data_IF_820217042587
#
_entry.id   IF_820217042587
#
_cell.length_a   1.000
_cell.length_b   1.000
_cell.length_c   1.000
_cell.angle_alpha   90.00
_cell.angle_beta   90.00
_cell.angle_gamma   90.00
#
_symmetry.space_group_name_H-M   'P 1'
#
loop_
_entity.id
_entity.type
_entity.pdbx_description
1 polymer ?
#
# COMPACT_ATOMS: atom_id res chain seq x y z
N UNK A 1 -17.86 19.51 12.87
CA UNK A 1 -17.03 18.21 12.45
C UNK A 1 -16.32 17.65 12.00
N UNK A 2 -16.35 18.14 10.59
CA UNK A 2 -15.93 17.08 9.24
C UNK A 2 -14.72 17.40 8.63
N UNK A 3 -14.16 19.26 8.69
CA UNK A 3 -13.52 20.10 8.35
C UNK A 3 -11.97 19.77 9.43
N UNK A 4 -11.89 19.28 10.71
CA UNK A 4 -10.72 19.16 11.68
C UNK A 4 -9.74 18.11 11.05
N UNK A 5 -10.07 16.45 10.84
CA UNK A 5 -9.72 15.06 10.50
C UNK A 5 -9.24 15.94 9.29
N UNK A 6 -9.45 16.57 8.14
CA UNK A 6 -8.60 16.90 7.24
C UNK A 6 -7.37 17.51 6.91
N UNK A 7 -7.20 18.63 7.59
CA UNK A 7 -6.36 19.23 8.57
C UNK A 7 -5.06 18.76 9.44
N UNK A 8 -5.65 17.69 9.98
CA UNK A 8 -4.74 16.97 10.80
C UNK A 8 -3.64 16.27 10.38
N UNK A 9 -4.32 15.20 8.87
CA UNK A 9 -3.55 14.56 8.22
C UNK A 9 -2.59 15.44 7.12
N UNK A 10 -2.90 16.66 6.78
CA UNK A 10 -2.17 17.66 6.11
C UNK A 10 -1.36 18.20 7.20
N UNK A 11 -1.18 18.69 8.33
CA UNK A 11 -0.56 18.69 9.29
C UNK A 11 0.72 18.13 9.58
N UNK A 12 0.27 16.83 10.01
CA UNK A 12 1.32 16.14 9.92
C UNK A 12 1.83 15.58 8.24
N UNK A 13 1.71 15.41 7.68
CA UNK A 13 2.28 15.19 6.24
C UNK A 13 3.39 16.46 6.58
N UNK A 14 3.23 18.02 6.42
CA UNK A 14 3.84 18.92 6.55
C UNK A 14 4.83 19.24 7.93
N UNK A 15 4.85 18.38 8.99
CA UNK A 15 5.65 18.43 10.24
C UNK A 15 6.25 17.47 9.96
N UNK A 16 6.07 15.90 9.38
CA UNK A 16 7.05 15.57 9.06
C UNK A 16 8.38 15.29 7.74
N UNK A 17 7.66 16.40 6.65
CA UNK A 17 8.39 16.91 6.31
C UNK A 17 9.59 17.70 7.02
N UNK A 18 8.85 19.18 7.45
CA UNK A 18 9.83 19.98 8.00
C UNK A 18 10.94 19.08 8.75
N UNK A 19 10.80 17.98 9.55
CA UNK A 19 12.14 17.47 10.29
C UNK A 19 12.82 16.49 9.56
N UNK A 20 12.65 16.08 8.35
CA UNK A 20 13.34 15.24 7.77
C UNK A 20 14.19 15.81 6.84
N UNK A 21 13.83 17.31 6.63
CA UNK A 21 14.49 18.31 5.63
C UNK A 21 16.10 18.68 6.55
N UNK A 22 16.32 18.38 7.73
CA UNK A 22 17.77 18.76 8.28
C UNK A 22 18.35 17.95 8.24
N UNK A 23 18.45 16.75 7.78
CA UNK A 23 19.12 15.56 8.10
C UNK A 23 19.53 14.73 6.57
N UNK A 24 18.73 15.30 5.06
CA UNK A 24 18.00 14.44 4.10
C UNK A 24 18.48 15.78 3.05
N UNK A 25 19.55 16.71 3.32
CA UNK A 25 20.14 17.51 2.44
C UNK A 25 21.09 16.80 1.71
N UNK A 26 20.64 16.37 0.66
CA UNK A 26 21.85 16.34 -0.48
C UNK A 26 22.50 17.33 -0.18
N UNK A 27 23.73 17.00 0.25
CA UNK A 27 24.84 17.85 0.14
C UNK A 27 24.96 18.59 -1.70
N UNK A 28 24.43 19.79 -1.88
CA UNK A 28 24.96 20.34 -3.16
C UNK A 28 26.21 21.06 -2.75
N UNK A 29 27.28 20.35 -3.60
CA UNK A 29 28.36 20.54 -3.37
C UNK A 29 28.86 21.62 -4.69
N UNK A 30 29.83 22.18 -4.94
CA UNK A 30 30.26 23.03 -6.03
C UNK A 30 31.87 22.43 -6.74
N UNK A 31 32.18 22.67 -7.61
CA UNK A 31 33.55 22.55 -8.46
C UNK A 31 33.81 23.39 -8.21
N UNK A 32 34.99 24.50 -7.77
CA UNK A 32 35.55 25.82 -8.18
C UNK A 32 36.76 25.38 -9.06
N UNK A 33 37.24 25.76 -9.91
CA UNK A 33 38.09 25.51 -10.53
C UNK A 33 38.95 27.17 -10.75
N UNK A 34 40.17 27.41 -10.66
CA UNK A 34 41.00 28.57 -10.64
C UNK A 34 41.99 28.55 -11.69
N UNK A 35 42.69 29.42 -11.61
CA UNK A 35 43.76 30.08 -13.01
C UNK A 35 44.67 30.83 -12.07
N UNK A 36 46.07 30.35 -11.41
CA UNK A 36 46.67 31.52 -10.90
C UNK A 36 47.74 31.95 -11.81
N UNK A 37 48.15 33.16 -12.37
CA UNK A 37 48.93 33.97 -12.97
C UNK A 37 49.91 34.79 -12.19
N UNK A 38 51.52 34.87 -12.50
CA UNK A 38 52.45 36.00 -12.10
C UNK A 38 51.33 37.66 -12.81
N UNK A 39 51.45 38.43 -11.74
CA UNK A 39 50.92 39.62 -11.61
C UNK A 39 51.74 40.62 -12.95
N UNK A 40 52.79 40.44 -12.94
CA UNK A 40 54.16 41.28 -13.56
C UNK A 40 54.39 40.85 -15.13
N UNK A 41 54.26 39.31 -15.16
CA UNK A 41 54.72 38.57 -16.39
C UNK A 41 53.42 38.17 -17.05
N UNK A 42 52.70 37.89 -16.89
CA UNK A 42 51.55 37.33 -16.79
C UNK A 42 51.31 35.99 -17.48
N UNK A 43 52.79 35.21 -17.37
CA UNK A 43 53.19 33.68 -17.12
C UNK A 43 52.21 32.67 -15.97
N UNK A 44 51.84 31.47 -16.60
CA UNK A 44 51.28 30.51 -15.74
C UNK A 44 51.91 30.04 -14.46
N UNK A 45 51.65 29.90 -13.27
CA UNK A 45 52.01 29.96 -12.18
C UNK A 45 52.38 28.27 -11.55
N UNK A 46 52.84 27.03 -11.71
CA UNK A 46 53.14 25.92 -11.17
C UNK A 46 53.05 25.05 -9.85
N UNK A 47 53.01 24.57 -8.99
CA UNK A 47 53.29 23.70 -8.09
C UNK A 47 53.33 24.75 -6.99
N UNK A 48 52.29 25.56 -6.87
CA UNK A 48 51.79 26.55 -5.62
C UNK A 48 50.65 26.07 -5.14
N UNK A 49 50.56 25.32 -4.22
CA UNK A 49 49.81 24.88 -3.30
C UNK A 49 48.54 25.91 -2.77
N UNK A 50 47.38 25.93 -2.76
CA UNK A 50 45.87 26.28 -3.06
C UNK A 50 45.30 25.83 -1.96
N UNK A 51 44.73 26.47 -0.94
CA UNK A 51 44.01 26.29 -0.12
C UNK A 51 42.33 27.19 0.50
N UNK A 52 41.32 26.34 0.40
CA UNK A 52 40.06 26.67 0.48
C UNK A 52 39.80 25.91 1.78
N UNK A 53 39.47 27.09 2.98
CA UNK A 53 38.60 26.69 3.94
C UNK A 53 37.21 27.35 4.15
N UNK A 54 36.29 26.33 3.87
CA UNK A 54 35.10 26.06 3.76
C UNK A 54 34.61 26.90 5.66
N UNK A 55 33.55 27.98 5.88
CA UNK A 55 33.02 28.51 6.64
C UNK A 55 31.82 27.83 7.68
N UNK A 56 31.19 27.59 6.24
CA UNK A 56 30.16 26.33 6.88
C UNK A 56 30.72 25.20 7.96
N UNK A 57 31.72 24.49 7.22
CA UNK A 57 32.45 23.58 7.69
C UNK A 57 33.40 23.13 8.82
N UNK A 58 34.59 24.42 8.23
CA UNK A 58 35.30 24.44 8.75
C UNK A 58 36.33 23.57 8.14
N UNK A 59 36.10 23.15 7.01
CA UNK A 59 36.90 21.66 6.48
C UNK A 59 38.18 22.46 6.13
N UNK A 60 39.28 22.11 5.79
CA UNK A 60 40.06 22.99 4.38
C UNK A 60 40.50 21.82 3.28
N UNK A 61 40.47 22.11 2.43
CA UNK A 61 40.57 21.69 0.50
C UNK A 61 42.15 22.19 0.05
N UNK A 62 42.80 21.35 -0.41
CA UNK A 62 44.28 21.69 -0.89
C UNK A 62 44.13 21.40 -2.30
N UNK A 63 44.60 22.16 -3.21
CA UNK A 63 45.04 21.62 -4.50
C UNK A 63 46.11 22.33 -4.85
N UNK A 64 46.92 21.46 -5.43
CA UNK A 64 48.27 22.01 -6.17
C UNK A 64 47.87 22.60 -7.83
N UNK A 65 48.80 23.77 -8.50
CA UNK A 65 48.69 24.58 -9.23
C UNK A 65 49.74 23.75 -10.66
N UNK A 66 48.71 23.14 -11.98
CA UNK A 66 49.28 22.68 -12.85
C UNK A 66 50.55 23.76 -13.88
N UNK A 67 50.90 22.61 -14.62
CA UNK A 67 51.70 23.49 -15.89
C UNK A 67 51.14 24.49 -16.38
N UNK A 68 49.61 24.62 -16.39
CA UNK A 68 48.84 25.59 -17.02
C UNK A 68 48.34 26.66 -15.97
N UNK A 69 48.81 26.79 -14.62
CA UNK A 69 48.56 27.55 -13.31
C UNK A 69 46.85 26.71 -12.94
N UNK A 70 46.39 25.64 -13.87
CA UNK A 70 45.18 25.42 -13.32
C UNK A 70 45.31 24.60 -11.81
N UNK A 71 43.91 25.38 -10.73
CA UNK A 71 44.20 24.27 -9.66
C UNK A 71 42.08 24.01 -9.31
N UNK A 72 42.03 22.90 -9.53
CA UNK A 72 40.40 22.70 -8.46
C UNK A 72 40.48 21.89 -7.44
N UNK A 73 39.28 22.73 -6.69
CA UNK A 73 38.69 22.16 -5.63
C UNK A 73 37.02 21.04 -6.08
N UNK A 74 36.96 19.86 -5.41
CA UNK A 74 35.70 19.42 -5.89
C UNK A 74 34.99 19.31 -4.51
N UNK A 75 33.60 18.92 -4.61
CA UNK A 75 33.03 18.86 -3.04
C UNK A 75 32.85 19.82 -2.47
N UNK A 76 32.59 21.22 -2.42
CA UNK A 76 32.96 22.55 -2.03
C UNK A 76 31.78 22.47 -1.49
N UNK A 77 30.60 22.90 0.13
CA UNK A 77 29.65 22.97 0.62
C UNK A 77 29.77 24.51 0.36
N UNK A 78 28.45 24.69 -0.21
CA UNK A 78 27.64 26.39 -0.41
C UNK A 78 28.13 27.21 0.78
N UNK A 79 28.34 28.46 0.50
CA UNK A 79 28.66 29.16 1.68
C UNK A 79 29.58 29.94 1.43
N UNK A 80 30.01 30.81 2.42
CA UNK A 80 31.41 31.75 2.76
C UNK A 80 32.59 30.61 2.58
N UNK A 81 33.76 30.93 1.74
CA UNK A 81 34.93 30.22 1.85
C UNK A 81 36.02 31.14 1.78
N UNK A 82 36.67 30.84 2.14
CA UNK A 82 38.41 31.97 1.99
C UNK A 82 39.32 30.66 1.15
N UNK A 83 40.33 31.13 0.31
CA UNK A 83 41.18 31.04 -0.34
C UNK A 83 42.50 31.96 0.65
N UNK A 84 43.42 30.26 0.44
CA UNK A 84 45.04 31.55 0.61
C UNK A 84 45.81 30.17 -0.16
N UNK A 85 47.01 30.90 -0.96
CA UNK A 85 48.28 30.77 -1.17
C UNK A 85 48.95 30.12 -0.63
N UNK A 86 49.71 29.16 -0.96
CA UNK A 86 50.93 28.98 0.45
C UNK A 86 52.44 27.99 -0.61
N UNK A 87 52.91 29.62 -0.95
CA UNK A 87 54.20 29.33 -1.79
C UNK A 87 55.33 29.36 -0.52
N UNK A 88 56.18 28.42 -1.49
CA UNK A 88 57.54 28.06 -0.62
C UNK A 88 58.25 29.56 -0.23
N UNK A 89 58.29 30.61 -1.42
CA UNK A 89 58.98 31.48 -1.49
C UNK A 89 58.00 33.51 -1.02
N UNK A 90 56.76 32.67 -1.05
CA UNK A 90 56.08 33.87 -0.80
C UNK A 90 55.28 33.45 0.65
N UNK A 91 55.39 34.38 1.84
CA UNK A 91 54.25 34.46 2.89
C UNK A 91 52.98 34.53 2.76
N UNK A 92 52.37 33.42 2.97
CA UNK A 92 51.04 33.21 3.07
C UNK A 92 50.02 34.39 2.75
N UNK A 93 50.08 34.14 1.58
CA UNK A 93 48.70 35.41 1.19
C UNK A 93 47.04 34.88 1.68
N UNK A 94 46.20 35.90 2.05
CA UNK A 94 45.19 35.31 3.02
C UNK A 94 43.80 36.51 1.75
N UNK A 95 43.52 35.35 0.21
CA UNK A 95 42.23 35.74 -0.33
C UNK A 95 40.88 36.14 0.83
N UNK A 96 40.15 37.49 0.16
CA UNK A 96 39.08 37.85 0.43
C UNK A 96 37.99 36.43 0.79
N UNK A 97 37.31 36.18 1.50
CA UNK A 97 35.93 35.86 1.75
C UNK A 97 35.34 36.09 0.32
N UNK A 98 34.49 34.77 0.00
CA UNK A 98 33.78 34.94 -1.40
C UNK A 98 32.68 33.68 -0.94
N UNK A 99 31.51 34.47 -1.05
CA UNK A 99 30.58 33.53 -1.41
C UNK A 99 30.02 32.36 -2.13
N UNK A 100 30.11 31.61 -2.40
CA UNK A 100 29.60 30.36 -3.70
C UNK A 100 27.70 30.36 -3.56
N UNK A 101 27.61 31.48 -3.93
CA UNK A 101 26.06 31.83 -4.48
C UNK A 101 25.66 30.98 -5.83
N UNK A 102 24.29 30.58 -5.83
CA UNK A 102 23.97 29.54 -6.77
C UNK A 102 23.95 30.14 -8.35
N UNK A 103 24.73 31.15 -8.64
CA UNK A 103 24.82 31.52 -9.95
C UNK A 103 26.85 31.89 -10.49
N UNK A 104 26.76 30.95 -11.69
CA UNK A 104 28.34 30.78 -12.21
C UNK A 104 28.86 32.24 -11.89
N UNK A 105 29.58 32.73 -11.16
CA UNK A 105 30.81 34.11 -11.35
C UNK A 105 31.80 33.97 -11.60
N UNK A 106 32.23 34.42 -13.00
CA UNK A 106 34.03 34.88 -13.21
C UNK A 106 34.36 35.79 -12.08
N UNK A 107 35.02 35.56 -10.93
CA UNK A 107 35.31 36.17 -10.24
C UNK A 107 36.52 37.01 -10.31
N UNK A 108 37.10 37.70 -10.85
CA UNK A 108 38.74 37.89 -10.93
C UNK A 108 39.47 38.72 -9.25
N UNK A 109 39.86 38.22 -9.08
CA UNK A 109 40.91 38.73 -8.02
C UNK A 109 42.07 39.17 -8.36
N UNK A 110 42.13 40.51 -8.07
CA UNK A 110 43.75 41.06 -8.14
C UNK A 110 44.48 41.34 -6.41
N UNK A 111 45.40 40.57 -6.06
CA UNK A 111 45.85 40.58 -4.85
C UNK A 111 46.54 42.18 -4.67
N UNK A 112 47.31 42.64 -3.65
CA UNK A 112 47.36 43.62 -3.36
C UNK A 112 48.60 44.31 -3.74
N UNK A 113 48.92 45.61 -3.93
CA UNK A 113 50.05 45.74 -4.41
C UNK A 113 51.43 45.04 -4.27
N UNK A 114 51.90 44.64 -2.86
CA UNK A 114 52.80 43.40 -3.06
C UNK A 114 52.97 41.89 -2.86
N UNK A 115 51.68 41.41 -4.02
CA UNK A 115 51.78 39.91 -4.25
C UNK A 115 51.66 40.01 -6.01
N UNK A 116 52.59 39.42 -6.28
CA UNK A 116 52.60 39.09 -7.42
C UNK A 116 51.43 38.31 -8.30
N UNK A 117 50.44 37.78 -8.03
CA UNK A 117 49.54 36.60 -8.50
C UNK A 117 48.21 37.88 -8.64
N UNK A 118 47.12 36.94 -9.75
CA UNK A 118 46.18 37.25 -9.94
C UNK A 118 45.71 35.90 -10.20
N UNK A 119 43.87 35.61 -9.64
CA UNK A 119 43.26 34.39 -9.75
C UNK A 119 42.07 34.52 -10.40
N UNK A 120 41.71 34.11 -11.49
CA UNK A 120 40.13 33.84 -11.67
C UNK A 120 39.53 32.34 -10.97
N UNK A 121 38.12 32.42 -10.41
CA UNK A 121 38.02 31.61 -9.93
C UNK A 121 36.30 31.30 -10.73
N UNK A 122 36.34 29.97 -11.50
CA UNK A 122 34.79 29.97 -11.82
C UNK A 122 34.35 28.67 -11.18
N UNK A 123 32.75 29.01 -10.56
CA UNK A 123 32.33 28.30 -9.52
C UNK A 123 31.62 27.33 -10.36
N UNK A 124 31.15 26.23 -10.28
CA UNK A 124 30.22 25.19 -11.37
C UNK A 124 29.37 24.48 -10.28
N UNK A 125 28.83 24.11 -10.56
CA UNK A 125 27.16 22.93 -10.18
C UNK A 125 27.77 21.59 -10.22
N UNK A 126 27.99 20.91 -9.06
CA UNK A 126 28.80 19.65 -9.17
C UNK A 126 27.61 18.83 -8.60
N UNK A 127 26.51 18.19 -9.74
CA UNK A 127 25.67 17.22 -9.04
C UNK A 127 26.53 15.76 -8.90
N UNK A 128 26.63 15.36 -7.73
CA UNK A 128 27.84 14.50 -7.26
C UNK A 128 27.03 13.04 -7.25
N UNK A 129 26.74 12.91 -7.86
CA UNK A 129 26.26 11.10 -8.25
C UNK A 129 27.16 9.96 -7.58
N UNK A 130 28.64 10.80 -7.52
CA UNK A 130 29.63 9.55 -7.51
C UNK A 130 30.75 9.63 -6.77
N UNK A 131 31.15 10.65 -6.08
CA UNK A 131 32.31 10.80 -5.46
C UNK A 131 32.26 10.72 -4.39
N UNK A 132 32.31 10.04 -3.41
CA UNK A 132 32.63 9.20 -2.05
C UNK A 132 33.78 8.12 -2.41
N UNK A 133 35.10 8.90 -1.90
CA UNK A 133 36.17 8.46 -2.02
C UNK A 133 35.69 7.36 -0.45
N UNK A 134 36.03 6.31 -0.74
CA UNK A 134 35.94 5.22 0.32
C UNK A 134 35.16 4.15 0.12
N UNK A 135 35.90 2.94 -0.54
CA UNK A 135 35.20 1.75 -0.67
C UNK A 135 34.59 0.88 0.20
N UNK A 136 34.54 1.57 1.51
CA UNK A 136 33.50 0.71 2.34
C UNK A 136 32.52 1.48 2.62
N UNK A 137 32.00 2.29 2.05
CA UNK A 137 30.65 3.78 1.84
C UNK A 137 29.62 3.07 0.32
N UNK A 138 30.69 2.53 -0.70
CA UNK A 138 29.69 2.60 -2.23
C UNK A 138 28.67 1.47 -2.06
N UNK A 139 28.71 0.71 -1.14
CA UNK A 139 27.67 -0.47 -1.60
C UNK A 139 26.01 0.34 -0.35
N UNK A 140 26.83 0.88 1.14
CA UNK A 140 25.39 1.65 1.77
C UNK A 140 25.01 2.29 0.71
N UNK A 141 25.22 3.26 0.07
CA UNK A 141 25.15 4.33 -1.09
C UNK A 141 24.37 3.82 -2.00
N UNK A 142 24.90 2.98 -2.60
CA UNK A 142 24.54 2.37 -4.04
C UNK A 142 22.80 1.45 -3.04
N UNK A 143 22.84 1.02 -2.49
CA UNK A 143 21.50 0.20 -1.83
C UNK A 143 20.31 1.35 -1.37
N UNK A 144 20.92 2.56 -0.97
CA UNK A 144 20.16 3.63 -0.51
C UNK A 144 19.49 3.80 -1.62
N UNK A 145 20.42 4.36 -2.63
CA UNK A 145 19.63 4.73 -4.26
C UNK A 145 18.60 3.95 -4.57
N UNK A 146 19.16 2.85 -4.41
CA UNK A 146 17.95 1.42 -4.70
C UNK A 146 16.49 1.71 -4.24
N UNK A 147 16.55 1.50 -2.64
CA UNK A 147 15.40 1.84 -1.90
C UNK A 147 14.84 3.53 -2.61
N UNK A 148 15.53 4.08 -2.49
CA UNK A 148 14.82 5.46 -2.80
C UNK A 148 14.21 5.59 -3.94
N UNK A 149 14.29 4.93 -5.30
CA UNK A 149 14.31 5.16 -6.17
C UNK A 149 12.86 3.66 -6.31
N UNK A 150 12.99 2.45 -5.88
CA UNK A 150 12.02 1.90 -4.84
C UNK A 150 10.98 2.40 -4.30
N UNK A 151 11.07 3.07 -3.46
CA UNK A 151 10.44 4.14 -2.79
C UNK A 151 9.38 5.07 -3.71
N UNK A 152 10.04 5.68 -4.58
CA UNK A 152 9.37 7.04 -5.52
C UNK A 152 8.24 6.01 -6.37
N UNK A 153 8.54 4.83 -6.97
CA UNK A 153 7.75 3.94 -8.10
C UNK A 153 6.61 3.41 -6.81
N UNK A 154 7.14 3.11 -5.25
CA UNK A 154 5.88 2.73 -4.59
C UNK A 154 4.87 3.63 -4.55
N UNK A 155 5.49 5.08 -4.25
CA UNK A 155 4.91 6.43 -4.32
C UNK A 155 3.77 6.75 -5.51
N UNK A 156 3.96 6.65 -6.55
CA UNK A 156 3.25 6.65 -7.73
C UNK A 156 2.19 5.62 -7.87
N UNK A 157 2.75 4.46 -7.60
CA UNK A 157 1.60 3.41 -7.78
C UNK A 157 0.25 3.57 -6.39
N UNK A 158 0.72 3.96 -5.10
CA UNK A 158 0.43 4.72 -4.35
C UNK A 158 -0.63 5.91 -5.00
N UNK A 159 -0.49 6.59 -5.77
CA UNK A 159 -0.99 7.68 -6.09
C UNK A 159 -2.14 7.41 -6.99
N UNK A 160 -2.18 6.44 -8.07
CA UNK A 160 -2.79 5.99 -8.95
C UNK A 160 -3.88 5.49 -8.46
N UNK A 161 -3.83 4.27 -7.64
CA UNK A 161 -4.17 3.28 -6.65
C UNK A 161 -5.55 4.56 -6.13
N UNK A 162 -4.81 5.56 -5.61
CA UNK A 162 -5.45 6.63 -4.47
C UNK A 162 -6.56 7.77 -5.83
N UNK A 163 -6.00 7.69 -6.87
CA UNK A 163 -7.14 7.96 -7.29
C UNK A 163 -8.09 6.99 -8.35
N UNK A 164 -8.23 5.94 -7.90
CA UNK A 164 -8.99 4.80 -8.04
C UNK A 164 -10.25 5.29 -7.44
N UNK A 165 -9.27 4.87 -6.15
CA UNK A 165 -10.63 4.80 -4.99
C UNK A 165 -10.75 6.25 -4.71
N UNK A 166 -10.74 7.07 -5.02
CA UNK A 166 -11.56 8.29 -5.40
C UNK A 166 -12.47 7.96 -6.29
N UNK A 167 -12.35 7.83 -7.48
CA UNK A 167 -13.21 7.70 -8.28
C UNK A 167 -14.57 6.63 -8.16
N UNK A 168 -14.37 5.77 -7.94
CA UNK A 168 -15.40 4.61 -6.99
C UNK A 168 -16.29 5.36 -5.65
N UNK A 169 -15.51 6.35 -5.02
CA UNK A 169 -16.56 7.14 -3.43
C UNK A 169 -17.13 7.89 -4.30
N UNK A 170 -16.56 8.99 -5.53
CA UNK A 170 -17.51 9.61 -6.15
C UNK A 170 -18.61 8.99 -6.91
N UNK A 171 -18.41 7.86 -7.08
CA UNK A 171 -19.48 6.73 -8.27
C UNK A 171 -20.60 6.69 -7.35
N UNK A 172 -20.19 6.31 -5.83
CA UNK A 172 -20.92 5.80 -4.69
C UNK A 172 -21.42 6.75 -4.14
N UNK A 173 -20.84 8.01 -4.48
CA UNK A 173 -22.08 9.08 -3.39
C UNK A 173 -23.23 9.39 -4.26
N UNK A 174 -22.85 9.27 -5.90
CA UNK A 174 -23.62 9.98 -6.70
C UNK A 174 -24.96 9.24 -6.85
N UNK A 175 -24.65 7.42 -6.62
CA UNK A 175 -25.59 6.32 -7.00
C UNK A 175 -26.29 6.24 -5.41
N UNK A 176 -26.08 6.65 -4.17
CA UNK A 176 -25.94 6.36 -2.93
C UNK A 176 -27.82 6.78 -3.43
N UNK A 177 -28.44 7.47 -3.25
CA UNK A 177 -29.90 7.50 -2.97
C UNK A 177 -30.41 6.68 -3.82
N UNK A 178 -30.05 6.24 -5.37
CA UNK A 178 -30.41 5.46 -6.22
C UNK A 178 -30.54 3.85 -5.38
N UNK A 179 -28.99 3.68 -5.02
CA UNK A 179 -29.22 2.49 -4.24
C UNK A 179 -30.27 2.33 -2.75
N UNK A 180 -29.92 3.02 -2.34
CA UNK A 180 -31.40 3.05 -1.36
C UNK A 180 -32.59 3.22 -1.08
N UNK A 181 -32.93 3.11 -2.38
CA UNK A 181 -34.44 3.35 -2.81
C UNK A 181 -34.67 2.49 -4.03
N UNK A 182 -34.26 0.88 -3.86
CA UNK A 182 -33.89 -0.02 -4.13
C UNK A 182 -35.05 -1.25 -3.58
N UNK A 183 -36.12 -1.47 -3.62
CA UNK A 183 -36.94 -2.08 -2.93
C UNK A 183 -36.52 -3.79 -3.19
N UNK A 184 -36.80 -4.34 -2.56
CA UNK A 184 -36.55 -5.89 -2.63
C UNK A 184 -37.21 -6.36 -3.65
N UNK A 185 -37.15 -6.75 -5.00
CA UNK A 185 -37.71 -7.40 -5.61
C UNK A 185 -39.08 -8.25 -5.08
N UNK A 186 -40.28 -8.63 -5.49
CA UNK A 186 -41.11 -9.81 -4.95
C UNK A 186 -41.01 -10.53 -4.83
N UNK A 187 -40.59 -11.52 -3.77
CA UNK A 187 -40.42 -12.89 -4.14
C UNK A 187 -41.55 -13.92 -3.56
N UNK A 188 -42.06 -14.92 -4.60
CA UNK A 188 -43.04 -15.99 -4.47
C UNK A 188 -42.63 -17.56 -3.49
N UNK A 189 -42.69 -17.24 -2.46
CA UNK A 189 -42.13 -18.52 -1.51
C UNK A 189 -43.01 -19.95 -2.43
N UNK A 190 -44.01 -19.95 -3.31
CA UNK A 190 -44.04 -21.41 -3.65
C UNK A 190 -43.40 -21.81 -4.73
N UNK A 191 -42.80 -20.61 -5.21
CA UNK A 191 -41.79 -21.12 -6.01
C UNK A 191 -40.25 -20.79 -6.20
N UNK A 192 -40.27 -20.72 -4.92
CA UNK A 192 -38.75 -20.38 -4.48
C UNK A 192 -38.05 -21.37 -4.70
N UNK A 193 -36.74 -21.28 -5.69
CA UNK A 193 -35.95 -22.08 -5.92
C UNK A 193 -34.99 -23.08 -4.75
N UNK A 194 -34.48 -24.67 -5.28
CA UNK A 194 -33.94 -24.95 -3.91
C UNK A 194 -32.55 -24.17 -3.88
N UNK A 195 -32.17 -24.19 -2.41
CA UNK A 195 -31.02 -23.55 -1.99
C UNK A 195 -29.99 -24.26 -1.14
N UNK A 196 -29.06 -24.26 -1.60
CA UNK A 196 -27.65 -24.95 -0.40
C UNK A 196 -27.08 -24.10 0.16
N UNK A 197 -26.95 -24.01 1.68
CA UNK A 197 -26.20 -23.30 2.42
C UNK A 197 -24.86 -24.11 3.07
N UNK A 198 -23.68 -23.65 2.41
CA UNK A 198 -22.07 -24.58 2.54
C UNK A 198 -21.93 -23.41 3.93
N UNK A 199 -21.15 -24.52 4.88
CA UNK A 199 -20.50 -24.22 5.92
C UNK A 199 -18.80 -24.84 6.31
N UNK A 200 -17.90 -24.14 5.77
CA UNK A 200 -16.78 -24.39 6.09
C UNK A 200 -16.53 -24.26 7.53
N UNK A 201 -16.01 -25.43 7.78
CA UNK A 201 -15.49 -24.94 9.11
C UNK A 201 -13.90 -26.13 9.24
N UNK A 202 -13.02 -25.38 10.16
CA UNK A 202 -11.77 -26.31 10.93
C UNK A 202 -11.49 -25.52 11.86
N UNK A 203 -11.56 -26.31 12.92
CA UNK A 203 -10.99 -25.96 14.12
C UNK A 203 -11.73 -25.06 15.27
N UNK A 204 -12.84 -24.93 15.22
CA UNK A 204 -14.05 -23.87 15.23
C UNK A 204 -14.78 -24.22 16.27
N UNK A 205 -14.64 -24.39 17.58
CA UNK A 205 -15.32 -25.37 18.85
C UNK A 205 -16.22 -24.53 19.35
N UNK A 206 -15.88 -22.97 19.29
CA UNK A 206 -16.28 -22.33 20.29
C UNK A 206 -17.69 -21.31 19.73
N UNK A 207 -17.92 -21.68 18.05
CA UNK A 207 -18.91 -20.70 17.08
C UNK A 207 -19.33 -21.91 15.94
N UNK A 208 -18.74 -23.36 15.82
CA UNK A 208 -19.66 -24.26 15.37
C UNK A 208 -21.40 -24.51 15.46
N UNK A 209 -21.54 -25.01 16.78
CA UNK A 209 -23.00 -24.30 17.32
C UNK A 209 -23.61 -23.62 17.02
N UNK A 210 -23.20 -22.44 16.90
CA UNK A 210 -24.34 -21.24 16.53
C UNK A 210 -24.10 -21.02 15.57
N UNK A 211 -23.25 -21.22 14.45
CA UNK A 211 -23.46 -20.59 13.21
C UNK A 211 -24.10 -21.85 12.18
N UNK A 212 -24.35 -23.14 13.10
CA UNK A 212 -25.38 -24.49 12.63
C UNK A 212 -26.77 -23.77 12.71
N UNK A 213 -27.26 -23.59 14.06
CA UNK A 213 -28.25 -23.51 14.61
C UNK A 213 -28.66 -22.03 14.25
N UNK A 214 -28.24 -20.88 13.64
CA UNK A 214 -28.18 -19.88 13.15
C UNK A 214 -29.12 -19.81 11.81
N UNK A 215 -28.30 -21.27 11.01
CA UNK A 215 -28.50 -21.75 9.34
C UNK A 215 -30.06 -22.19 9.50
N UNK A 216 -29.95 -23.20 10.76
CA UNK A 216 -31.27 -23.77 10.69
C UNK A 216 -32.52 -23.05 10.87
N UNK A 217 -32.54 -22.05 11.37
CA UNK A 217 -33.48 -20.73 11.39
C UNK A 217 -33.98 -19.70 10.41
N UNK A 218 -33.48 -19.90 9.60
CA UNK A 218 -33.07 -19.74 8.16
C UNK A 218 -35.54 -19.44 7.78
N UNK A 219 -35.53 -18.68 7.61
CA UNK A 219 -36.92 -18.68 6.92
C UNK A 219 -36.96 -18.73 5.75
N UNK A 220 -36.95 -20.27 5.20
CA UNK A 220 -36.70 -20.65 3.92
C UNK A 220 -37.75 -21.98 3.93
N UNK A 221 -38.64 -22.46 2.91
CA UNK A 221 -39.07 -23.53 2.17
C UNK A 221 -38.28 -24.84 3.07
N UNK A 222 -38.62 -25.68 3.76
CA UNK A 222 -37.65 -26.95 4.44
C UNK A 222 -37.82 -28.09 3.21
N UNK A 223 -38.61 -27.86 2.28
CA UNK A 223 -38.04 -28.94 1.12
C UNK A 223 -37.37 -28.09 0.30
N UNK A 224 -37.29 -27.01 0.10
CA UNK A 224 -36.20 -26.03 -0.87
C UNK A 224 -34.81 -25.97 -0.46
N UNK A 225 -34.34 -26.34 0.95
CA UNK A 225 -33.66 -25.93 2.05
C UNK A 225 -32.97 -27.42 2.20
N UNK A 226 -31.22 -26.85 1.97
CA UNK A 226 -30.19 -27.81 2.49
C UNK A 226 -29.09 -26.69 3.26
N UNK A 227 -28.39 -27.50 4.15
CA UNK A 227 -27.57 -27.24 5.01
C UNK A 227 -26.08 -28.45 4.45
N UNK A 228 -25.44 -27.84 3.97
CA UNK A 228 -23.87 -28.70 4.34
C UNK A 228 -22.71 -28.30 5.43
N UNK A 229 -22.44 -29.15 6.10
CA UNK A 229 -21.55 -28.28 7.28
C UNK A 229 -20.39 -29.33 6.83
N UNK A 230 -19.44 -28.43 6.29
CA UNK A 230 -17.59 -28.94 5.45
C UNK A 230 -16.97 -28.93 6.40
N UNK A 231 -16.70 -30.08 7.50
CA UNK A 231 -15.82 -30.03 8.49
C UNK A 231 -14.41 -30.65 8.25
N UNK A 232 -13.37 -29.86 8.12
CA UNK A 232 -11.63 -30.68 7.35
C UNK A 232 -11.33 -30.57 9.63
N UNK A 233 -12.14 -30.59 10.77
CA UNK A 233 -11.40 -30.22 11.97
C UNK A 233 -10.79 -31.67 12.67
N UNK A 234 -9.46 -31.40 13.22
CA UNK A 234 -9.07 -32.61 13.52
C UNK A 234 -9.07 -32.38 15.33
N UNK A 235 -9.54 -31.31 15.81
CA UNK A 235 -9.89 -31.43 17.08
C UNK A 235 -11.57 -31.98 17.39
N UNK A 236 -11.85 -31.73 18.90
CA UNK A 236 -13.47 -31.96 19.68
C UNK A 236 -14.15 -31.05 18.75
N UNK A 237 -13.83 -29.75 17.70
CA UNK A 237 -14.90 -29.40 16.92
C UNK A 237 -15.95 -30.56 16.10
N UNK A 238 -14.51 -31.60 15.46
CA UNK A 238 -15.54 -32.49 14.82
C UNK A 238 -17.27 -33.24 15.40
N UNK A 239 -16.87 -33.57 16.81
CA UNK A 239 -18.13 -34.17 17.61
C UNK A 239 -18.85 -33.25 18.31
N UNK A 240 -18.57 -32.05 17.88
CA UNK A 240 -19.61 -30.86 18.21
C UNK A 240 -20.32 -30.87 17.10
N UNK A 241 -20.11 -30.82 15.80
CA UNK A 241 -20.64 -30.20 14.27
C UNK A 241 -21.66 -32.01 14.33
N UNK A 242 -20.97 -32.97 14.92
CA UNK A 242 -21.24 -33.80 14.46
C UNK A 242 -22.93 -34.01 15.58
N UNK A 243 -22.88 -33.84 16.78
CA UNK A 243 -23.99 -33.90 17.83
C UNK A 243 -24.90 -32.90 17.41
N UNK A 244 -24.53 -31.60 16.83
CA UNK A 244 -25.51 -30.45 16.47
C UNK A 244 -26.12 -30.79 15.12
N UNK A 245 -25.74 -31.09 14.27
CA UNK A 245 -25.84 -32.00 12.57
C UNK A 245 -27.30 -32.74 13.25
N UNK A 246 -26.86 -34.04 14.07
CA UNK A 246 -27.90 -34.95 14.03
C UNK A 246 -29.06 -34.18 15.36
N UNK A 247 -28.93 -33.39 15.87
CA UNK A 247 -29.99 -32.46 17.02
C UNK A 247 -30.91 -31.82 15.38
N UNK A 248 -30.36 -31.12 14.62
CA UNK A 248 -30.69 -29.99 13.85
C UNK A 248 -31.43 -30.89 12.94
N UNK A 249 -30.98 -32.25 12.38
CA UNK A 249 -31.70 -33.21 11.63
C UNK A 249 -32.64 -33.87 11.72
N UNK A 250 -33.20 -34.11 13.28
CA UNK A 250 -34.12 -34.14 14.26
C UNK A 250 -34.93 -33.53 14.39
N UNK A 251 -35.15 -32.15 14.20
CA UNK A 251 -36.53 -31.69 13.98
C UNK A 251 -36.83 -31.13 12.12
N UNK A 252 -35.99 -32.12 11.54
CA UNK A 252 -36.91 -32.62 10.32
C UNK A 252 -36.14 -31.60 9.30
N UNK A 253 -34.72 -31.02 9.61
CA UNK A 253 -34.29 -29.56 8.54
C UNK A 253 -33.41 -31.10 7.96
N UNK A 254 -32.84 -30.42 6.53
CA UNK A 254 -31.99 -31.43 5.63
C UNK A 254 -30.85 -30.65 5.65
N UNK A 255 -30.17 -31.74 7.07
CA UNK A 255 -28.56 -30.84 7.06
C UNK A 255 -27.83 -32.32 7.17
N UNK A 256 -26.28 -32.08 6.15
CA UNK A 256 -25.05 -33.08 5.86
C UNK A 256 -24.18 -32.51 6.57
N UNK A 257 -23.61 -33.43 7.64
CA UNK A 257 -22.11 -32.95 8.06
C UNK A 257 -21.07 -33.99 7.18
N UNK A 258 -20.38 -33.28 6.66
CA UNK A 258 -19.47 -33.56 5.31
C UNK A 258 -17.81 -33.57 5.61
N UNK A 259 -17.22 -34.45 6.67
CA UNK A 259 -16.27 -35.15 6.76
C UNK A 259 -15.25 -35.19 6.19
N UNK A 260 -13.93 -34.62 6.24
CA UNK A 260 -12.74 -35.28 5.54
C UNK A 260 -11.68 -35.32 6.21
N UNK A 261 -10.89 -35.70 5.96
CA UNK A 261 -9.39 -36.78 6.91
C UNK A 261 -8.47 -35.63 6.34
N UNK A 262 -8.67 -35.26 4.62
CA UNK A 262 -7.61 -34.89 4.10
C UNK A 262 -7.38 -33.13 3.80
N UNK A 263 -6.92 -32.32 3.99
CA UNK A 263 -7.37 -30.89 3.74
C UNK A 263 -6.80 -30.42 2.70
N UNK A 264 -7.27 -31.24 1.67
CA UNK A 264 -6.61 -30.54 0.11
C UNK A 264 -7.16 -29.39 -0.44
N UNK A 265 -6.42 -28.54 -0.66
CA UNK A 265 -7.32 -27.65 -1.46
C UNK A 265 -7.73 -26.29 -0.05
N UNK A 266 -7.87 -26.88 1.33
CA UNK A 266 -8.39 -26.14 2.22
C UNK A 266 -9.60 -25.83 1.83
N UNK A 267 -10.03 -24.58 2.37
CA UNK A 267 -11.58 -24.19 1.90
C UNK A 267 -12.27 -24.10 1.17
N UNK A 268 -11.38 -23.98 0.03
CA UNK A 268 -11.76 -24.33 -1.94
C UNK A 268 -12.08 -25.43 -1.81
N UNK A 269 -11.09 -26.41 -1.48
CA UNK A 269 -11.14 -27.84 -1.21
C UNK A 269 -12.56 -28.42 -0.57
N UNK A 270 -12.75 -27.94 0.73
CA UNK A 270 -14.11 -28.52 1.02
C UNK A 270 -15.70 -28.35 0.73
N UNK A 271 -15.25 -26.76 0.15
CA UNK A 271 -16.23 -26.54 -1.21
C UNK A 271 -16.19 -27.16 -2.15
N UNK A 272 -15.73 -27.53 -2.90
CA UNK A 272 -15.18 -28.24 -4.10
C UNK A 272 -15.95 -30.13 -3.85
N UNK A 273 -15.77 -30.34 -2.65
CA UNK A 273 -15.90 -31.89 -2.38
C UNK A 273 -17.28 -31.83 -1.96
N UNK A 274 -18.14 -31.23 -2.03
CA UNK A 274 -19.36 -31.05 -1.50
C UNK A 274 -20.47 -30.68 -2.69
N UNK A 275 -19.58 -30.14 -3.87
CA UNK A 275 -20.09 -30.15 -5.04
C UNK A 275 -21.31 -30.71 -5.89
N UNK A 276 -20.77 -32.39 -5.33
CA UNK A 276 -21.62 -33.24 -6.16
C UNK A 276 -22.93 -33.83 -5.28
N UNK A 277 -23.21 -33.22 -3.94
CA UNK A 277 -24.43 -33.52 -3.08
C UNK A 277 -25.03 -31.91 -2.95
N UNK A 278 -24.70 -30.85 -3.82
CA UNK A 278 -25.46 -30.07 -3.41
C UNK A 278 -26.69 -29.94 -4.27
N UNK A 279 -28.41 -29.51 -3.82
CA UNK A 279 -29.24 -30.11 -4.47
C UNK A 279 -29.68 -28.84 -5.02
N UNK A 280 -29.15 -27.42 -4.39
CA UNK A 280 -29.73 -25.85 -4.19
C UNK A 280 -29.30 -25.71 -5.68
N UNK A 281 -30.27 -24.99 -6.85
CA UNK A 281 -30.01 -24.13 -7.76
C UNK A 281 -28.98 -22.71 -7.04
N UNK A 282 -28.67 -22.56 -5.74
CA UNK A 282 -28.23 -21.27 -4.97
C UNK A 282 -27.34 -22.21 -4.35
N UNK A 283 -26.43 -21.33 -3.77
CA UNK A 283 -25.04 -21.69 -2.87
C UNK A 283 -25.21 -20.87 -1.95
N UNK A 284 -25.41 -20.79 -0.64
CA UNK A 284 -24.79 -19.14 0.17
C UNK A 284 -24.16 -20.08 1.10
N UNK A 285 -23.16 -19.51 1.17
CA UNK A 285 -21.72 -19.49 1.96
C UNK A 285 -21.21 -18.88 2.77
N UNK A 286 -21.11 -19.24 4.41
CA UNK A 286 -20.70 -18.75 5.82
C UNK A 286 -19.59 -19.02 6.70
N UNK A 287 -18.79 -18.46 6.59
CA UNK A 287 -18.14 -18.40 7.37
C UNK A 287 -18.50 -18.87 9.04
N UNK A 288 -17.65 -20.30 10.13
CA UNK A 288 -18.14 -20.30 11.10
C UNK A 288 -18.15 -19.31 12.01
N UNK A 289 -17.62 -17.72 11.99
CA UNK A 289 -17.93 -17.13 12.81
C UNK A 289 -18.87 -15.90 12.42
N UNK A 290 -19.81 -16.50 11.26
CA UNK A 290 -20.73 -15.14 10.79
C UNK A 290 -22.29 -15.45 11.79
N UNK A 291 -22.90 -14.77 11.43
CA UNK A 291 -24.59 -14.61 12.13
C UNK A 291 -25.58 -14.59 10.66
N UNK A 292 -26.11 -15.17 10.36
CA UNK A 292 -27.04 -14.78 9.14
C UNK A 292 -28.52 -14.13 9.42
N UNK A 293 -29.24 -13.14 9.28
CA UNK A 293 -30.34 -12.83 9.28
C UNK A 293 -31.22 -13.76 8.69
N UNK A 294 -32.39 -14.07 10.07
CA UNK A 294 -33.31 -14.89 9.44
C UNK A 294 -33.97 -14.92 7.85
N UNK A 295 -33.74 -13.34 7.94
CA UNK A 295 -34.62 -13.34 6.19
C UNK A 295 -33.36 -12.97 5.25
N UNK A 296 -32.45 -13.46 5.33
CA UNK A 296 -31.04 -13.63 4.63
C UNK A 296 -31.06 -13.99 3.09
N UNK A 297 -31.83 -15.00 3.03
CA UNK A 297 -32.36 -16.05 1.67
C UNK A 297 -33.57 -15.34 0.58
N UNK A 298 -34.51 -14.60 1.43
CA UNK A 298 -35.54 -13.74 1.35
C UNK A 298 -34.83 -12.40 0.26
N UNK A 299 -34.40 -12.10 0.90
CA UNK A 299 -33.67 -10.69 0.86
C UNK A 299 -32.62 -10.78 -0.21
N UNK A 300 -31.69 -11.84 -0.09
CA UNK A 300 -30.44 -12.46 -1.56
C UNK A 300 -31.06 -12.65 -3.03
N UNK A 301 -31.88 -13.68 -2.66
CA UNK A 301 -32.56 -14.77 -4.10
C UNK A 301 -33.14 -13.96 -5.23
N UNK A 302 -33.84 -13.16 -4.53
CA UNK A 302 -35.03 -11.82 -5.37
C UNK A 302 -34.16 -11.24 -6.05
N UNK A 303 -32.70 -11.10 -6.58
CA UNK A 303 -31.68 -10.03 -7.26
C UNK A 303 -31.56 -10.80 -8.55
N UNK A 304 -31.25 -12.58 -7.99
CA UNK A 304 -30.80 -13.47 -9.00
C UNK A 304 -31.73 -13.24 -10.53
N UNK A 305 -31.37 -11.76 -10.70
CA UNK A 305 -32.02 -11.78 -12.29
C UNK A 305 -31.15 -13.15 -13.41
N UNK A 306 -31.42 -13.15 -14.63
CA UNK A 306 -30.94 -14.11 -15.67
C UNK A 306 -29.47 -13.96 -15.77
N UNK A 307 -28.79 -12.45 -16.06
CA UNK A 307 -27.13 -11.99 -15.88
C UNK A 307 -26.57 -12.06 -14.58
N UNK A 308 -27.15 -12.41 -13.38
CA UNK A 308 -26.53 -12.74 -12.01
C UNK A 308 -26.10 -13.77 -11.66
N UNK A 309 -24.85 -14.03 -11.47
CA UNK A 309 -24.28 -15.18 -11.21
C UNK A 309 -23.31 -15.09 -9.71
N UNK A 310 -23.63 -14.12 -8.71
CA UNK A 310 -23.43 -14.19 -7.40
C UNK A 310 -23.92 -12.80 -6.92
N UNK A 311 -24.33 -13.22 -5.44
CA UNK A 311 -25.18 -11.83 -4.74
C UNK A 311 -24.20 -11.61 -3.47
N UNK A 312 -23.62 -10.39 -3.34
CA UNK A 312 -22.38 -10.31 -2.54
C UNK A 312 -23.58 -9.15 -1.43
N UNK A 313 -23.39 -9.76 -0.15
CA UNK A 313 -24.11 -9.06 0.85
C UNK A 313 -23.22 -7.87 1.79
N UNK A 314 -23.18 -6.84 2.43
CA UNK A 314 -22.49 -6.46 3.08
C UNK A 314 -22.81 -7.10 4.83
N UNK A 315 -21.67 -7.17 5.12
CA UNK A 315 -21.47 -7.60 6.64
C UNK A 315 -21.35 -6.46 7.29
N UNK A 316 -21.39 -6.55 8.83
CA UNK A 316 -21.47 -5.73 10.18
C UNK A 316 -20.17 -6.65 11.23
N UNK A 317 -19.89 -5.86 12.12
CA UNK A 317 -19.17 -6.27 13.00
C UNK A 317 -20.26 -6.69 13.82
N UNK A 318 -20.57 -7.25 14.71
CA UNK A 318 -21.09 -8.21 16.24
C UNK A 318 -21.11 -7.04 17.30
N UNK A 319 -19.78 -6.97 17.43
CA UNK A 319 -18.88 -6.30 18.67
C UNK A 319 -18.27 -5.18 18.27
N UNK A 320 -18.75 -3.94 17.28
CA UNK A 320 -18.17 -3.02 16.55
C UNK A 320 -18.04 -1.80 18.31
N UNK A 321 -18.65 -1.82 18.94
CA UNK A 321 -18.63 -1.12 20.35
C UNK A 321 -18.40 -1.34 21.63
N UNK A 322 -17.65 -2.38 21.08
CA UNK A 322 -16.56 -3.32 22.11
C UNK A 322 -15.14 -2.71 22.98
N UNK A 323 -14.41 -2.02 21.40
CA UNK A 323 -13.44 -1.44 21.91
C UNK A 323 -13.01 -0.15 20.66
N UNK A 324 -11.98 0.65 20.79
CA UNK A 324 -11.62 1.40 19.81
C UNK A 324 -10.96 0.53 18.49
N UNK A 325 -9.93 -0.45 18.95
CA UNK A 325 -9.56 -1.43 17.99
C UNK A 325 -10.72 -1.90 17.11
N UNK A 326 -12.26 -2.58 17.86
CA UNK A 326 -13.13 -3.11 16.94
C UNK A 326 -13.92 -2.24 16.31
N UNK A 327 -14.28 -0.76 16.89
CA UNK A 327 -14.90 0.31 16.01
C UNK A 327 -13.66 0.57 14.78
N UNK A 328 -12.66 0.90 14.98
CA UNK A 328 -11.43 1.17 13.73
C UNK A 328 -11.84 -0.14 12.51
N UNK A 329 -12.04 -1.40 13.05
CA UNK A 329 -11.84 -2.53 12.45
C UNK A 329 -13.64 -2.47 11.54
N UNK A 330 -14.23 -2.32 12.16
CA UNK A 330 -15.94 -2.00 11.56
C UNK A 330 -15.50 -0.60 10.79
N UNK A 331 -15.12 0.52 11.22
CA UNK A 331 -14.73 1.74 10.23
C UNK A 331 -14.71 0.92 8.88
N UNK A 332 -13.34 0.54 8.74
CA UNK A 332 -12.75 -0.36 7.52
C UNK A 332 -13.35 -1.02 6.65
N UNK A 333 -13.92 -1.97 7.29
CA UNK A 333 -14.95 -2.86 6.51
C UNK A 333 -16.32 -2.04 6.05
N UNK A 334 -16.51 -1.24 7.17
CA UNK A 334 -17.27 -0.18 6.02
C UNK A 334 -17.28 0.78 4.87
N UNK A 335 -16.06 1.25 4.91
CA UNK A 335 -15.21 1.67 3.59
C UNK A 335 -15.18 0.84 2.52
N UNK A 336 -14.38 -0.20 2.80
CA UNK A 336 -14.74 -1.57 2.26
C UNK A 336 -16.05 -2.04 1.20
N UNK A 337 -17.21 -2.22 1.81
CA UNK A 337 -18.35 -2.52 0.97
C UNK A 337 -18.99 -0.88 0.71
N UNK A 338 -18.74 0.72 1.50
CA UNK A 338 -19.47 1.38 0.74
C UNK A 338 -18.37 1.78 -0.45
N UNK A 339 -17.31 1.74 -0.21
CA UNK A 339 -16.32 2.56 -1.43
C UNK A 339 -16.00 1.50 -2.76
N UNK A 340 -15.45 0.68 -2.21
CA UNK A 340 -14.98 -0.38 -3.05
C UNK A 340 -16.10 -1.45 -3.40
N UNK A 341 -16.83 -2.28 -3.28
CA UNK A 341 -18.16 -2.77 -3.14
C UNK A 341 -19.10 -1.90 -4.07
N UNK A 342 -19.69 -0.75 -3.49
CA UNK A 342 -20.47 -0.22 -3.12
C UNK A 342 -20.43 0.79 -5.08
N UNK A 343 -19.34 1.17 -5.05
CA UNK A 343 -18.47 1.82 -5.94
C UNK A 343 -18.67 1.23 -7.48
N UNK A 344 -17.22 0.44 -7.18
CA UNK A 344 -17.60 -0.87 -8.70
C UNK A 344 -19.11 -1.35 -9.40
N UNK A 345 -19.97 -1.58 -8.10
CA UNK A 345 -21.57 -1.91 -8.53
C UNK A 345 -22.16 -0.89 -9.05
N UNK A 346 -22.00 0.53 -8.58
CA UNK A 346 -22.68 1.48 -8.97
C UNK A 346 -21.87 2.31 -10.28
N UNK A 347 -20.79 1.86 -10.65
CA UNK A 347 -20.26 2.30 -11.67
C UNK A 347 -20.28 1.21 -13.15
N UNK A 348 -21.32 -0.44 -12.86
CA UNK A 348 -21.35 -1.19 -13.40
C UNK A 348 -19.48 -2.58 -13.95
N UNK A 349 -19.06 -1.76 -12.74
CA UNK A 349 -18.08 -3.15 -12.85
C UNK A 349 -18.49 -4.37 -12.00
N UNK A 350 -17.64 -4.97 -12.01
CA UNK A 350 -17.44 -6.92 -11.32
C UNK A 350 -17.31 -6.45 -9.99
N UNK A 351 -18.16 -6.58 -9.22
CA UNK A 351 -17.41 -6.77 -7.83
C UNK A 351 -16.70 -8.06 -7.27
N UNK A 352 -15.89 -8.10 -6.17
CA UNK A 352 -15.73 -9.34 -5.79
C UNK A 352 -16.41 -10.06 -4.63
N UNK A 353 -15.90 -11.62 -5.18
CA UNK A 353 -16.65 -11.93 -3.90
C UNK A 353 -15.78 -12.31 -2.47
N UNK A 354 -16.50 -11.84 -1.17
CA UNK A 354 -15.31 -11.74 -0.06
C UNK A 354 -15.08 -13.25 0.91
N UNK A 355 -15.42 -14.11 0.45
CA UNK A 355 -15.27 -15.50 0.10
C UNK A 355 -16.25 -16.01 1.51
N UNK A 356 -17.02 -14.98 1.92
CA UNK A 356 -18.50 -15.92 2.81
C UNK A 356 -19.48 -14.41 2.49
N UNK A 357 -20.87 -14.91 2.97
CA UNK A 357 -21.83 -14.07 2.99
C UNK A 357 -22.39 -13.68 2.27
N UNK A 358 -22.17 -14.53 0.95
CA UNK A 358 -23.10 -14.27 -0.13
C UNK A 358 -23.69 -15.93 -0.97
N UNK A 359 -24.36 -15.51 -1.70
CA UNK A 359 -24.66 -16.51 -2.66
C UNK A 359 -24.07 -16.36 -4.12
N UNK A 360 -24.23 -17.89 -4.41
CA UNK A 360 -23.67 -17.66 -6.21
C UNK A 360 -24.88 -18.71 -7.11
N UNK A 361 -25.20 -18.16 -7.96
CA UNK A 361 -25.62 -19.43 -8.70
C UNK A 361 -24.89 -20.40 -9.01
N UNK A 362 -25.45 -22.08 -8.63
CA UNK A 362 -24.28 -23.12 -9.17
C UNK A 362 -23.94 -23.18 -10.50
N UNK A 363 -24.71 -23.26 -11.64
CA UNK A 363 -24.58 -22.74 -12.76
C UNK A 363 -23.13 -21.88 -13.22
N UNK A 364 -23.24 -20.75 -12.20
CA UNK A 364 -22.29 -19.76 -12.64
C UNK A 364 -20.83 -20.37 -11.99
N UNK A 365 -20.68 -21.85 -11.22
CA UNK A 365 -19.55 -21.81 -10.54
C UNK A 365 -19.48 -23.26 -11.75
N UNK A 366 -20.26 -23.97 -11.85
CA UNK A 366 -19.99 -25.07 -13.01
C UNK A 366 -19.04 -24.87 -14.54
N UNK A 367 -19.70 -23.33 -14.56
CA UNK A 367 -18.89 -22.85 -16.23
C UNK A 367 -17.86 -21.68 -15.83
N UNK A 368 -17.77 -21.22 -14.58
CA UNK A 368 -16.12 -21.68 -14.57
C UNK A 368 -15.11 -22.68 -13.93
N UNK A 369 -15.76 -23.47 -14.17
CA UNK A 369 -14.94 -25.07 -14.36
C UNK A 369 -14.78 -25.66 -12.80
N UNK A 370 -15.68 -25.08 -11.98
CA UNK A 370 -15.85 -25.76 -10.32
C UNK A 370 -15.15 -24.56 -9.74
N UNK A 371 -14.79 -24.91 -8.53
CA UNK A 371 -14.44 -24.08 -7.19
C UNK A 371 -13.04 -24.48 -7.25
N UNK A 372 -12.20 -25.16 -7.37
CA UNK A 372 -10.93 -25.46 -7.17
C UNK A 372 -10.19 -25.15 -8.75
N UNK A 373 -10.22 -25.64 -10.17
CA UNK A 373 -10.24 -25.33 -11.21
C UNK A 373 -10.22 -23.79 -12.03
N UNK A 374 -11.75 -23.60 -11.31
CA UNK A 374 -11.83 -22.36 -11.71
C UNK A 374 -11.32 -21.17 -11.29
N UNK A 375 -11.48 -19.50 -12.15
CA UNK A 375 -11.07 -17.93 -11.73
C UNK A 375 -11.93 -18.10 -10.60
N UNK A 376 -13.31 -18.89 -9.80
CA UNK A 376 -13.98 -18.56 -8.21
C UNK A 376 -12.59 -18.96 -7.21
N UNK A 377 -11.87 -19.57 -7.64
CA UNK A 377 -11.58 -20.32 -6.15
C UNK A 377 -10.00 -19.09 -6.26
N UNK A 378 -9.78 -18.21 -6.81
CA UNK A 378 -9.08 -16.88 -6.47
C UNK A 378 -9.49 -15.78 -5.80
N UNK A 379 -10.81 -15.85 -5.73
CA UNK A 379 -12.09 -14.82 -4.82
C UNK A 379 -12.53 -15.68 -3.94
N UNK A 380 -12.03 -16.98 -3.37
CA UNK A 380 -12.09 -17.32 -2.12
C UNK A 380 -10.95 -17.41 -1.02
#
# INVERSE_FOLDING_TARGET
MKNSLLLLFFGLFIAFSGRAHKDLAIPVSKKIEGFLVDFKTKSEVEDVEVQLKSAVTGKVYTAETDENGKFTFRNVPIGKSTIKLIDKDYRAAVLKVFETNAKEHLVHYTFSQTQPFSAQLKVSWMFNWGDYQGKEHYWSHMVARIILVIYGLCLVLIFFYSVIQLSLAIAYVKNKKKQQSRVTPPFDLANAPKVTVQLPMFNEMYVAERIIETCAEIDYPRDKFQIQVLDDSTDETKDIIANKCAEVAARGINIQHVHRTDRMGYKAGALDCAMDKVEGEFIAIFDADFVPSKDFLLRTIPYFTENVGVVQTRWGHLNKDYSLLTELQAFGLNGHFAIEQGGRNASGHYINFNGTAGVWRRATIDDAGGVLRGKVSQFL
#
